data_IF_500351759454
#
_entry.id   IF_500351759454
#
_cell.length_a   1.000
_cell.length_b   1.000
_cell.length_c   1.000
_cell.angle_alpha   90.00
_cell.angle_beta   90.00
_cell.angle_gamma   90.00
#
_symmetry.space_group_name_H-M   'P 1'
#
loop_
_entity.id
_entity.type
_entity.pdbx_description
1 polymer ?
#
# COMPACT_ATOMS: atom_id res chain seq x y z
N UNK A 1 52.61 -10.65 46.84
CA UNK A 1 52.37 -11.46 45.49
C UNK A 1 51.15 -11.48 44.70
N UNK A 2 51.20 -10.33 43.94
CA UNK A 2 49.65 -10.57 42.89
C UNK A 2 49.51 -11.56 42.44
N UNK A 3 48.95 -12.56 42.62
CA UNK A 3 48.36 -13.92 41.66
C UNK A 3 47.60 -13.31 40.31
N UNK A 4 48.03 -13.07 39.07
CA UNK A 4 47.37 -12.70 37.89
C UNK A 4 46.73 -13.65 37.60
N UNK A 5 44.97 -14.01 37.88
CA UNK A 5 44.38 -15.01 37.08
C UNK A 5 44.57 -14.86 36.11
N UNK A 6 45.24 -15.30 35.00
CA UNK A 6 45.11 -15.76 33.53
C UNK A 6 44.07 -16.36 33.17
N UNK A 7 43.31 -15.63 32.62
CA UNK A 7 41.95 -15.92 31.97
C UNK A 7 42.16 -17.03 30.75
N UNK A 8 42.10 -18.02 30.55
CA UNK A 8 42.10 -18.59 29.46
C UNK A 8 41.60 -17.89 28.26
N UNK A 9 42.07 -17.43 27.47
CA UNK A 9 41.83 -17.25 26.23
C UNK A 9 41.19 -18.06 24.95
N UNK A 10 41.84 -19.02 25.28
CA UNK A 10 41.46 -19.92 23.72
C UNK A 10 40.06 -20.63 24.23
N UNK A 11 39.94 -20.83 25.85
CA UNK A 11 38.14 -21.29 26.06
C UNK A 11 37.44 -19.90 25.95
N UNK A 12 37.70 -18.74 25.89
CA UNK A 12 36.92 -17.29 25.58
C UNK A 12 36.84 -17.30 24.77
N UNK A 13 37.74 -18.06 23.34
CA UNK A 13 37.33 -17.27 22.07
C UNK A 13 36.48 -18.82 21.02
N UNK A 14 36.54 -20.16 21.79
CA UNK A 14 35.89 -21.19 21.12
C UNK A 14 34.17 -20.92 21.89
N UNK A 15 34.15 -20.73 22.84
CA UNK A 15 32.33 -20.43 23.34
C UNK A 15 32.29 -18.97 22.41
N UNK A 16 32.96 -17.63 22.22
CA UNK A 16 32.10 -17.04 21.81
C UNK A 16 32.28 -17.41 20.20
N UNK A 17 32.85 -17.91 19.56
CA UNK A 17 32.89 -18.79 17.86
C UNK A 17 31.88 -19.43 17.91
N UNK A 18 31.55 -20.13 18.74
CA UNK A 18 30.36 -21.38 18.98
C UNK A 18 28.92 -20.38 19.37
N UNK A 19 28.55 -19.22 19.88
CA UNK A 19 27.72 -18.33 20.08
C UNK A 19 27.59 -17.83 18.95
N UNK A 20 28.84 -17.17 18.57
CA UNK A 20 27.88 -16.67 16.58
C UNK A 20 27.87 -17.18 15.71
N UNK A 21 28.09 -18.40 15.56
CA UNK A 21 27.62 -19.91 14.81
C UNK A 21 26.30 -19.96 15.14
N UNK A 22 26.03 -20.41 16.19
CA UNK A 22 24.85 -20.08 16.98
C UNK A 22 23.46 -18.97 16.98
N UNK A 23 24.09 -17.88 16.82
CA UNK A 23 23.37 -16.43 16.60
C UNK A 23 23.20 -16.81 14.97
N UNK A 24 23.87 -17.01 14.07
CA UNK A 24 24.46 -16.67 12.70
C UNK A 24 22.90 -17.89 12.16
N UNK A 25 22.99 -19.04 12.50
CA UNK A 25 22.33 -20.17 11.77
C UNK A 25 20.90 -20.33 12.43
N UNK A 26 20.47 -19.85 13.54
CA UNK A 26 19.44 -19.82 14.03
C UNK A 26 18.62 -18.55 13.75
N UNK A 27 19.37 -17.34 13.63
CA UNK A 27 18.75 -16.04 13.61
C UNK A 27 18.05 -15.94 12.11
N UNK A 28 16.43 -16.67 11.91
CA UNK A 28 15.52 -16.71 11.10
C UNK A 28 15.39 -15.62 10.54
N UNK A 29 15.80 -14.44 9.40
CA UNK A 29 15.16 -13.12 9.08
C UNK A 29 14.18 -14.22 8.06
N UNK A 30 13.22 -13.61 9.43
CA UNK A 30 11.89 -13.43 8.63
C UNK A 30 11.41 -12.95 7.90
N UNK A 31 11.20 -13.45 6.42
CA UNK A 31 10.63 -12.85 5.48
C UNK A 31 9.45 -12.39 5.10
N UNK A 32 9.25 -11.17 5.56
CA UNK A 32 7.74 -10.71 5.24
C UNK A 32 7.50 -10.76 4.57
N UNK A 33 6.12 -11.01 3.90
CA UNK A 33 5.96 -11.49 2.61
C UNK A 33 5.95 -10.25 1.67
N UNK A 34 6.71 -10.08 1.24
CA UNK A 34 6.96 -8.81 0.24
C UNK A 34 5.79 -7.98 -0.70
N UNK A 35 4.81 -7.11 -0.24
CA UNK A 35 3.76 -6.87 -0.96
C UNK A 35 4.68 -6.25 -2.36
N UNK A 36 3.45 -7.54 -3.52
CA UNK A 36 4.06 -6.83 -4.82
C UNK A 36 3.57 -5.59 -5.28
N UNK A 37 4.25 -4.66 -5.12
CA UNK A 37 3.81 -2.97 -5.88
C UNK A 37 4.73 -2.56 -6.34
N UNK A 38 3.67 -1.97 -7.80
CA UNK A 38 4.59 -1.15 -8.64
C UNK A 38 4.19 -0.16 -8.16
N UNK A 39 5.66 0.61 -8.03
CA UNK A 39 5.72 2.40 -7.73
C UNK A 39 5.75 2.46 -8.91
N UNK A 40 5.38 3.76 -8.73
CA UNK A 40 4.82 4.91 -9.60
C UNK A 40 5.95 5.23 -10.82
N UNK A 41 6.23 5.80 -11.54
CA UNK A 41 7.43 6.25 -12.14
C UNK A 41 8.24 7.14 -11.73
N UNK A 42 9.16 7.51 -11.35
CA UNK A 42 9.40 8.87 -10.79
C UNK A 42 9.78 9.31 -11.68
N UNK A 43 8.81 10.82 -11.04
CA UNK A 43 8.58 12.09 -12.05
C UNK A 43 9.68 12.33 -13.26
N UNK A 44 9.56 12.81 -14.20
CA UNK A 44 10.80 13.09 -15.49
C UNK A 44 10.96 14.97 -14.92
N UNK A 45 10.24 15.42 -14.49
CA UNK A 45 10.01 16.85 -14.08
C UNK A 45 10.16 17.33 -12.83
N UNK A 46 11.11 18.36 -12.88
CA UNK A 46 11.30 19.02 -11.37
C UNK A 46 9.67 19.42 -10.97
N UNK A 47 9.00 19.57 -11.51
CA UNK A 47 7.71 19.53 -10.69
C UNK A 47 6.47 18.71 -10.72
N UNK A 48 7.17 17.28 -9.85
CA UNK A 48 6.07 16.62 -9.54
C UNK A 48 4.53 17.01 -9.24
N UNK A 49 5.06 18.11 -8.66
CA UNK A 49 3.21 18.85 -8.22
C UNK A 49 2.30 19.35 -8.65
N UNK A 50 1.73 18.20 -9.85
CA UNK A 50 0.81 18.14 -10.17
C UNK A 50 -0.26 18.71 -9.03
N UNK A 51 -0.86 19.91 -9.73
CA UNK A 51 -1.87 20.66 -8.53
C UNK A 51 -2.98 19.20 -9.08
N UNK A 52 -3.11 18.30 -8.43
CA UNK A 52 -4.77 17.89 -8.04
C UNK A 52 -5.75 18.32 -7.06
N UNK A 53 -6.72 18.15 -8.04
CA UNK A 53 -7.86 18.79 -7.22
C UNK A 53 -8.13 18.26 -6.64
N UNK A 54 -8.58 18.53 -5.27
CA UNK A 54 -8.72 17.71 -3.94
C UNK A 54 -10.19 16.98 -4.24
N UNK A 55 -11.31 17.17 -5.33
CA UNK A 55 -12.30 16.82 -5.69
C UNK A 55 -11.87 15.42 -6.23
N UNK A 56 -10.66 15.00 -6.94
CA UNK A 56 -10.10 13.91 -7.65
C UNK A 56 -9.46 12.67 -6.24
N UNK A 57 -9.53 13.34 -5.35
CA UNK A 57 -8.94 12.50 -3.95
C UNK A 57 -9.66 11.60 -3.62
N UNK A 58 -9.36 10.28 -3.27
CA UNK A 58 -10.18 9.62 -2.17
C UNK A 58 -9.26 9.27 -1.36
N UNK A 59 -9.83 9.98 -0.20
CA UNK A 59 -8.69 9.82 1.06
C UNK A 59 -9.41 8.56 2.07
N UNK A 60 -8.20 7.39 2.20
CA UNK A 60 -8.68 6.75 3.08
C UNK A 60 -7.80 6.92 4.45
N UNK A 61 -8.15 6.97 5.73
CA UNK A 61 -7.62 7.11 6.65
C UNK A 61 -7.87 6.01 8.02
N UNK A 62 -6.37 5.30 8.57
CA UNK A 62 -6.65 3.72 9.04
C UNK A 62 -5.64 4.55 10.75
N UNK A 63 -6.53 4.25 11.58
CA UNK A 63 -5.43 4.52 13.03
C UNK A 63 -4.89 3.24 13.61
N UNK A 64 -4.23 3.71 14.77
CA UNK A 64 -3.14 2.85 15.16
C UNK A 64 -4.03 1.55 16.16
N UNK A 65 -5.45 2.31 16.08
CA UNK A 65 -6.34 0.57 16.77
C UNK A 65 -7.37 -0.12 15.60
N UNK A 66 -6.80 -0.06 14.41
CA UNK A 66 -7.53 -0.77 13.47
C UNK A 66 -9.01 -0.20 12.73
N UNK A 67 -9.40 1.24 13.43
CA UNK A 67 -10.47 1.76 12.50
C UNK A 67 -10.24 2.52 11.00
N UNK A 68 -10.90 2.45 10.29
CA UNK A 68 -11.05 3.08 8.94
C UNK A 68 -11.85 4.43 9.25
N UNK A 69 -11.56 5.26 8.82
CA UNK A 69 -12.44 6.50 8.08
C UNK A 69 -11.91 6.80 6.60
N UNK A 70 -12.84 6.45 5.62
CA UNK A 70 -13.17 6.74 4.44
C UNK A 70 -14.24 8.11 4.02
N UNK A 71 -13.20 9.06 3.11
CA UNK A 71 -13.93 10.23 2.53
C UNK A 71 -14.19 11.31 4.13
N UNK A 72 -13.63 10.86 5.31
CA UNK A 72 -13.71 11.37 6.53
C UNK A 72 -14.88 10.52 7.45
N UNK A 73 -15.33 9.90 7.23
CA UNK A 73 -16.63 9.13 7.80
C UNK A 73 -16.18 7.64 7.95
N UNK A 74 -16.67 7.35 9.34
CA UNK A 74 -16.38 5.81 9.56
C UNK A 74 -17.35 4.77 9.06
N UNK A 75 -16.65 4.07 8.21
CA UNK A 75 -16.97 2.82 7.34
C UNK A 75 -17.05 1.98 7.78
N UNK A 76 -17.83 0.37 7.07
CA UNK A 76 -16.76 -0.87 7.40
C UNK A 76 -15.80 -0.94 5.90
N UNK A 77 -15.03 -1.90 6.17
CA UNK A 77 -14.09 -2.13 5.21
C UNK A 77 -14.64 -2.90 4.05
N UNK A 78 -15.91 -3.74 4.18
CA UNK A 78 -16.70 -4.39 2.89
C UNK A 78 -17.10 -3.35 2.53
N UNK A 79 -17.45 -1.99 2.46
CA UNK A 79 -18.07 -0.84 2.10
C UNK A 79 -17.52 0.04 1.11
N UNK A 80 -15.81 -0.22 1.50
CA UNK A 80 -14.29 0.74 0.95
C UNK A 80 -14.81 0.25 -0.44
N UNK A 81 -14.70 -0.94 -1.13
CA UNK A 81 -14.80 -1.63 -2.18
C UNK A 81 -16.11 -0.31 -3.15
N UNK A 82 -17.43 -0.57 -2.95
CA UNK A 82 -18.38 0.10 -3.35
C UNK A 82 -17.93 1.53 -3.67
N UNK A 83 -17.88 2.21 -2.38
CA UNK A 83 -17.88 3.80 -2.45
C UNK A 83 -16.55 3.97 -3.66
N UNK A 84 -15.61 3.42 -3.59
CA UNK A 84 -14.58 3.56 -4.34
C UNK A 84 -14.44 3.44 -5.40
N UNK A 85 -15.48 2.09 -5.65
CA UNK A 85 -16.01 2.29 -7.55
C UNK A 85 -16.70 3.61 -8.22
N UNK A 86 -17.66 4.00 -7.13
CA UNK A 86 -18.54 4.66 -7.02
C UNK A 86 -18.16 5.88 -7.72
N UNK A 87 -17.09 6.39 -6.82
CA UNK A 87 -16.02 7.43 -6.88
C UNK A 87 -15.34 8.09 -7.98
N UNK A 88 -14.88 6.85 -8.65
CA UNK A 88 -13.64 6.07 -9.99
C UNK A 88 -14.96 6.52 -10.80
N UNK A 89 -15.89 5.66 -10.99
CA UNK A 89 -16.95 5.88 -12.36
C UNK A 89 -17.55 7.11 -12.14
N UNK A 90 -18.05 7.60 -10.94
CA UNK A 90 -19.09 9.17 -10.74
C UNK A 90 -19.92 9.43 -11.89
N UNK A 91 -20.89 7.90 -11.43
CA UNK A 91 -21.71 7.82 -12.66
C UNK A 91 -23.06 8.73 -12.89
N UNK A 92 -23.24 9.33 -11.36
CA UNK A 92 -23.99 10.69 -11.20
C UNK A 92 -23.60 12.14 -11.89
N UNK A 93 -22.09 12.35 -12.60
CA UNK A 93 -21.87 13.26 -12.80
C UNK A 93 -21.27 14.40 -11.81
N UNK A 94 -21.24 14.15 -10.87
CA UNK A 94 -21.24 15.12 -9.65
C UNK A 94 -19.70 15.92 -9.73
N UNK A 95 -19.75 17.45 -9.55
CA UNK A 95 -18.80 18.15 -9.65
C UNK A 95 -17.80 17.68 -8.69
N UNK A 96 -17.99 17.19 -7.64
CA UNK A 96 -17.26 16.55 -6.23
C UNK A 96 -16.60 15.72 -6.35
N UNK A 97 -16.92 14.81 -7.42
CA UNK A 97 -15.79 13.48 -8.06
C UNK A 97 -15.19 13.50 -8.98
N UNK A 98 -14.30 12.88 -9.19
CA UNK A 98 -13.18 12.97 -10.46
C UNK A 98 -13.99 13.00 -11.62
N UNK A 99 -13.75 13.92 -13.12
CA UNK A 99 -14.04 13.74 -14.00
C UNK A 99 -14.25 12.94 -15.37
N UNK A 100 -13.35 11.89 -14.73
CA UNK A 100 -12.78 10.93 -15.41
C UNK A 100 -12.06 9.60 -14.51
N UNK A 101 -11.94 8.40 -14.85
CA UNK A 101 -11.24 7.80 -13.78
C UNK A 101 -9.83 7.76 -13.63
N UNK A 102 -9.25 8.22 -14.76
CA UNK A 102 -7.94 8.20 -15.05
C UNK A 102 -7.29 9.69 -14.04
N UNK A 103 -8.06 10.60 -13.35
CA UNK A 103 -7.80 11.39 -12.72
C UNK A 103 -8.05 11.40 -11.26
N UNK A 104 -8.26 10.02 -10.63
CA UNK A 104 -8.65 9.54 -9.77
C UNK A 104 -7.50 9.08 -8.82
N UNK A 105 -7.61 9.61 -7.60
CA UNK A 105 -6.27 9.62 -6.67
C UNK A 105 -6.44 8.81 -5.57
N UNK A 106 -5.90 7.95 -5.36
CA UNK A 106 -6.30 7.18 -3.39
C UNK A 106 -5.22 7.76 -2.78
N UNK A 107 -5.14 8.58 -1.69
CA UNK A 107 -4.49 8.79 -0.82
C UNK A 107 -4.98 7.53 0.25
N UNK A 108 -3.86 7.26 0.89
CA UNK A 108 -4.13 5.95 2.19
C UNK A 108 -3.00 6.56 3.04
N UNK A 109 -3.74 7.66 4.27
CA UNK A 109 -3.22 7.53 5.51
C UNK A 109 -3.40 6.62 6.47
N UNK A 110 -1.98 6.67 6.83
CA UNK A 110 -1.79 5.35 7.75
C UNK A 110 -1.02 5.62 9.30
N UNK A 111 -1.31 5.73 10.58
CA UNK A 111 -1.53 5.94 11.44
C UNK A 111 0.66 4.72 11.73
N UNK A 112 1.61 5.49 12.10
CA UNK A 112 3.00 4.92 12.22
C UNK A 112 3.02 3.65 13.11
N UNK A 113 1.71 3.46 14.02
CA UNK A 113 1.30 2.64 14.99
C UNK A 113 0.51 1.14 14.53
N UNK A 114 -0.42 1.19 13.01
CA UNK A 114 -0.69 0.26 12.49
C UNK A 114 -0.10 -1.00 12.47
N UNK A 115 -0.54 -1.79 12.87
CA UNK A 115 0.20 -3.35 12.48
C UNK A 115 -0.06 -3.49 10.94
N UNK A 116 0.97 -4.59 10.74
CA UNK A 116 0.98 -4.89 9.27
C UNK A 116 -0.44 -5.99 8.85
N UNK A 117 -0.70 -6.37 9.49
CA UNK A 117 -1.97 -7.32 9.74
C UNK A 117 -3.14 -6.60 8.86
N UNK A 118 -3.28 -5.06 9.35
CA UNK A 118 -4.70 -4.54 9.62
C UNK A 118 -4.70 -3.42 7.92
N UNK A 119 -3.18 -3.27 8.01
CA UNK A 119 -3.08 -2.53 6.68
C UNK A 119 -3.01 -3.10 5.47
N UNK A 120 -2.74 -4.35 5.77
CA UNK A 120 -3.50 -5.71 4.42
C UNK A 120 -4.39 -5.74 3.69
N UNK A 121 -5.96 -5.61 4.40
CA UNK A 121 -7.12 -5.58 4.45
C UNK A 121 -7.35 -4.52 3.33
N UNK A 122 -6.88 -3.30 3.95
CA UNK A 122 -7.06 -2.37 2.87
C UNK A 122 -6.95 -2.01 1.89
N UNK A 123 -5.32 -2.58 1.69
CA UNK A 123 -4.64 -2.55 0.51
C UNK A 123 -5.38 -3.34 -0.39
N UNK A 124 -5.80 -4.71 -0.14
CA UNK A 124 -6.34 -5.91 -0.99
C UNK A 124 -8.03 -5.66 -0.83
N UNK A 125 -8.59 -4.73 -0.72
CA UNK A 125 -9.91 -3.67 -1.18
C UNK A 125 -9.55 -2.86 -1.83
N UNK A 126 -8.73 -1.89 -2.51
CA UNK A 126 -8.25 -0.89 -2.99
C UNK A 126 -8.04 -1.97 -4.37
N UNK A 127 -7.40 -2.88 -4.10
CA UNK A 127 -6.74 -3.51 -5.13
C UNK A 127 -7.86 -4.11 -5.90
N UNK A 128 -9.12 -4.81 -4.99
CA UNK A 128 -10.20 -5.52 -5.61
C UNK A 128 -11.02 -4.77 -6.75
N UNK A 129 -11.42 -3.41 -5.83
CA UNK A 129 -12.26 -2.31 -6.25
C UNK A 129 -11.45 -2.33 -7.88
N UNK A 130 -9.81 -1.68 -7.90
CA UNK A 130 -9.69 -1.49 -9.60
C UNK A 130 -9.79 -2.68 -10.75
N UNK A 131 -9.35 -3.83 -9.82
CA UNK A 131 -9.56 -5.59 -10.76
C UNK A 131 -10.80 -5.08 -11.33
N UNK A 132 -11.99 -5.31 -10.38
CA UNK A 132 -13.11 -5.59 -10.63
C UNK A 132 -13.76 -4.57 -11.90
N UNK A 133 -12.90 -3.16 -11.78
CA UNK A 133 -13.65 -1.69 -12.51
C UNK A 133 -12.85 -2.15 -14.13
N UNK A 134 -12.16 -3.11 -14.35
CA UNK A 134 -10.85 -3.45 -15.19
C UNK A 134 -11.32 -4.14 -15.57
N UNK A 135 -12.38 -5.42 -15.44
CA UNK A 135 -12.67 -6.54 -15.90
C UNK A 135 -14.41 -5.94 -15.94
N UNK A 136 -14.77 -5.62 -15.73
CA UNK A 136 -16.07 -4.70 -16.27
C UNK A 136 -16.05 -3.90 -17.35
N UNK A 137 -15.06 -3.57 -17.41
CA UNK A 137 -14.54 -2.22 -18.88
C UNK A 137 -13.96 -3.56 -19.52
N UNK A 138 -13.28 -4.36 -19.66
CA UNK A 138 -12.89 -5.01 -20.42
C UNK A 138 -14.01 -6.24 -20.77
N UNK A 139 -15.02 -6.98 -20.51
CA UNK A 139 -16.17 -7.29 -20.81
C UNK A 139 -16.99 -6.13 -21.54
N UNK A 140 -16.98 -5.11 -21.57
CA UNK A 140 -17.76 -4.03 -22.58
C UNK A 140 -17.16 -3.79 -23.41
N UNK A 141 -15.88 -3.74 -23.46
CA UNK A 141 -14.93 -3.24 -24.46
C UNK A 141 -15.10 -4.50 -25.38
N UNK A 142 -14.49 -5.50 -24.68
CA UNK A 142 -13.95 -6.50 -25.39
C UNK A 142 -14.09 -7.46 -25.78
N UNK A 143 -15.80 -8.09 -25.00
CA UNK A 143 -16.33 -8.91 -24.60
C UNK A 143 -15.48 -10.09 -24.08
N UNK A 144 -14.47 -10.04 -23.32
CA UNK A 144 -13.01 -10.85 -22.90
C UNK A 144 -13.20 -10.65 -21.79
N UNK A 145 -12.58 -11.97 -20.85
CA UNK A 145 -12.02 -11.74 -19.66
C UNK A 145 -10.59 -11.21 -19.47
N UNK A 146 -10.34 -10.62 -18.54
CA UNK A 146 -9.04 -9.52 -17.93
C UNK A 146 -7.90 -10.45 -18.11
N UNK A 147 -8.22 -12.08 -18.34
CA UNK A 147 -7.22 -13.15 -18.47
C UNK A 147 -6.64 -13.58 -19.59
N UNK A 148 -7.30 -13.14 -20.74
CA UNK A 148 -7.44 -13.30 -21.89
C UNK A 148 -6.86 -12.39 -22.90
N UNK A 149 -6.86 -11.17 -22.23
CA UNK A 149 -5.99 -9.83 -22.78
C UNK A 149 -4.97 -10.17 -23.42
N UNK A 150 -4.92 -9.49 -24.50
CA UNK A 150 -3.42 -9.32 -25.07
C UNK A 150 -2.28 -8.20 -24.63
N UNK A 151 -1.43 -7.87 -24.43
CA UNK A 151 -0.54 -7.06 -23.57
C UNK A 151 -1.33 -5.71 -24.25
N UNK A 152 -1.88 -5.44 -25.96
CA UNK A 152 -1.86 -3.92 -25.73
C UNK A 152 -2.96 -3.62 -25.58
N UNK A 153 -4.36 -4.69 -25.09
CA UNK A 153 -5.28 -4.00 -24.96
C UNK A 153 -5.46 -3.78 -23.10
N UNK A 154 -4.74 -5.17 -22.66
CA UNK A 154 -4.05 -4.75 -21.08
C UNK A 154 -3.65 -3.67 -21.13
N UNK A 155 -3.16 -2.69 -21.79
CA UNK A 155 -1.94 -1.68 -21.43
C UNK A 155 -3.30 -0.42 -21.42
N UNK A 156 -4.07 -0.54 -22.56
CA UNK A 156 -5.42 0.42 -23.12
C UNK A 156 -6.12 0.70 -21.70
N UNK A 157 -6.66 -0.84 -20.85
CA UNK A 157 -6.84 -0.72 -19.65
C UNK A 157 -6.47 -0.16 -18.18
N UNK A 158 -4.92 -0.47 -18.03
CA UNK A 158 -4.46 0.10 -17.55
C UNK A 158 -4.12 1.84 -17.33
N UNK A 159 -4.06 2.25 -18.96
CA UNK A 159 -4.52 3.81 -18.41
C UNK A 159 -5.51 4.37 -18.35
N UNK A 160 -6.74 3.31 -18.89
CA UNK A 160 -8.12 3.92 -18.10
C UNK A 160 -8.36 4.18 -17.24
N UNK A 161 -8.02 3.13 -15.99
CA UNK A 161 -8.06 3.05 -15.20
C UNK A 161 -6.77 2.98 -13.63
N UNK A 162 -5.99 3.74 -14.49
CA UNK A 162 -4.50 4.18 -13.37
C UNK A 162 -4.81 3.88 -12.15
N UNK A 163 -4.16 2.89 -11.41
CA UNK A 163 -4.35 2.87 -10.07
C UNK A 163 -3.03 3.76 -9.84
N UNK A 164 -3.48 5.03 -9.04
CA UNK A 164 -2.38 6.16 -8.42
C UNK A 164 -2.96 5.99 -6.81
N UNK A 165 -1.75 5.47 -6.42
CA UNK A 165 -2.02 5.06 -4.77
C UNK A 165 -0.84 5.88 -4.28
N UNK A 166 -0.90 6.96 -3.51
CA UNK A 166 0.08 7.51 -2.19
C UNK A 166 -0.13 6.56 -1.06
N UNK A 167 0.42 6.73 -0.51
CA UNK A 167 0.87 6.10 0.86
C UNK A 167 1.52 7.31 1.93
N UNK A 168 0.47 7.88 2.92
CA UNK A 168 1.16 8.97 3.74
C UNK A 168 1.04 8.39 5.30
N UNK A 169 2.22 8.53 6.20
CA UNK A 169 2.43 8.04 7.71
C UNK A 169 1.97 9.33 8.02
N UNK A 170 0.17 9.25 8.77
CA UNK A 170 0.02 10.31 9.94
C UNK A 170 0.85 10.60 10.87
N UNK A 171 2.06 11.53 10.73
CA UNK A 171 2.65 11.90 12.33
C UNK A 171 1.35 11.96 13.21
N UNK A 172 1.51 11.67 14.70
CA UNK A 172 0.61 11.61 15.63
C UNK A 172 0.96 13.01 15.99
N UNK A 173 -0.45 13.76 15.68
CA UNK A 173 -0.77 15.28 16.19
C UNK A 173 -0.86 15.16 17.67
N UNK A 174 0.65 16.00 18.04
CA UNK A 174 0.61 15.87 19.39
C UNK A 174 0.03 16.78 19.51
N UNK A 175 -1.50 17.40 20.00
CA UNK A 175 -1.71 18.79 19.86
C UNK A 175 -1.55 18.75 21.81
N UNK A 176 -1.13 20.53 21.72
CA UNK A 176 -0.48 20.90 23.14
C UNK A 176 -1.96 20.91 24.21
#
# INVERSE_FOLDING_TARGET
MKTSTSVNAGSMADIAFLMLIFFLTTTTIETDKGLDQNLPKPCEQDDCSSKIAERNIFQISVNGEGDYLIQNHEMQLSELKQELIDFVENANNSEVMPASPEKAFVNLDVSRSLDYTDYIPVLDEVKAAYKSMRENYSQKEFKKNYTQLSVVETKHILKKYPLQLAESTMAATINP
#
